data_IF_107771776916
#
_entry.id   IF_107771776916
#
_cell.length_a   1.000
_cell.length_b   1.000
_cell.length_c   1.000
_cell.angle_alpha   90.00
_cell.angle_beta   90.00
_cell.angle_gamma   90.00
#
_symmetry.space_group_name_H-M   'P 1'
#
loop_
_entity.id
_entity.type
_entity.pdbx_description
1 polymer ?
#
# COMPACT_ATOMS: atom_id res chain seq x y z
N UNK A 1 9.57 -28.47 10.28
CA UNK A 1 8.24 -27.85 9.50
C UNK A 1 9.53 -27.59 8.44
N UNK A 2 9.26 -28.20 7.14
CA UNK A 2 9.50 -27.08 6.26
C UNK A 2 9.08 -26.24 5.50
N UNK A 3 9.65 -24.96 5.78
CA UNK A 3 9.33 -23.91 5.77
C UNK A 3 9.75 -23.37 4.22
N UNK A 4 8.71 -23.39 3.72
CA UNK A 4 8.70 -22.79 1.82
C UNK A 4 9.01 -21.37 1.80
N UNK A 5 10.09 -21.05 0.78
CA UNK A 5 10.88 -19.85 1.23
C UNK A 5 9.67 -18.66 0.26
N UNK A 6 8.89 -18.83 -0.15
CA UNK A 6 8.02 -17.95 -0.14
C UNK A 6 7.06 -17.69 1.05
N UNK A 7 7.00 -18.38 1.97
CA UNK A 7 6.14 -18.03 2.86
C UNK A 7 6.79 -17.45 3.98
N UNK A 8 8.43 -17.36 3.99
CA UNK A 8 9.10 -16.23 5.01
C UNK A 8 8.51 -14.95 5.00
N UNK A 9 8.23 -14.45 4.05
CA UNK A 9 7.92 -12.73 4.12
C UNK A 9 6.55 -12.67 5.48
N UNK A 10 5.52 -13.97 5.46
CA UNK A 10 4.18 -13.71 5.69
C UNK A 10 4.42 -14.04 7.54
N UNK A 11 5.06 -15.15 7.35
CA UNK A 11 5.86 -15.49 9.19
C UNK A 11 6.50 -14.39 9.81
N UNK A 12 7.36 -13.67 9.25
CA UNK A 12 8.11 -12.56 9.43
C UNK A 12 7.19 -11.37 10.07
N UNK A 13 6.25 -10.93 8.86
CA UNK A 13 5.20 -10.43 9.19
C UNK A 13 4.44 -10.74 10.48
N UNK A 14 3.99 -11.46 10.81
CA UNK A 14 2.97 -12.04 11.67
C UNK A 14 3.67 -12.08 12.85
N UNK A 15 5.04 -12.32 12.81
CA UNK A 15 6.04 -12.49 14.43
C UNK A 15 6.18 -11.00 14.65
N UNK A 16 6.31 -10.37 13.77
CA UNK A 16 6.44 -8.72 14.05
C UNK A 16 5.30 -8.57 14.60
N UNK A 17 5.73 -7.38 16.13
CA UNK A 17 5.12 -6.42 16.91
C UNK A 17 4.38 -5.42 16.24
N UNK A 18 3.67 -5.50 15.12
CA UNK A 18 3.02 -4.21 14.58
C UNK A 18 1.21 -4.34 14.56
N UNK A 19 0.71 -3.19 14.56
CA UNK A 19 -0.70 -3.38 14.41
C UNK A 19 -1.80 -3.56 13.31
N UNK A 20 -0.75 -3.79 12.37
CA UNK A 20 -1.27 -4.70 10.89
C UNK A 20 -0.18 -5.14 10.72
N UNK A 21 0.10 -7.21 10.63
CA UNK A 21 0.54 -8.04 9.95
C UNK A 21 1.12 -7.14 8.29
N UNK A 22 -0.36 -7.00 7.91
CA UNK A 22 -0.23 -6.48 6.36
C UNK A 22 0.22 -5.23 5.47
N UNK A 23 0.24 -4.52 6.71
CA UNK A 23 0.91 -2.80 6.61
C UNK A 23 2.11 -3.41 6.57
N UNK A 24 2.97 -4.20 7.49
CA UNK A 24 4.28 -4.59 7.56
C UNK A 24 4.79 -5.48 5.97
N UNK A 25 3.39 -5.90 5.92
CA UNK A 25 4.47 -7.26 4.00
C UNK A 25 4.28 -6.11 3.02
N UNK A 26 3.26 -5.14 3.08
CA UNK A 26 2.44 -3.96 2.20
C UNK A 26 4.45 -2.71 2.21
N UNK A 27 4.21 -2.51 3.29
CA UNK A 27 5.72 -1.83 3.65
C UNK A 27 7.07 -2.17 3.03
N UNK A 28 7.18 -3.22 3.22
CA UNK A 28 8.65 -3.94 2.99
C UNK A 28 8.53 -4.37 1.06
N UNK A 29 7.36 -4.74 0.87
CA UNK A 29 7.56 -5.11 -0.30
C UNK A 29 7.72 -3.15 -1.22
N UNK A 30 6.84 -2.22 -0.92
CA UNK A 30 7.14 -1.16 -0.75
C UNK A 30 8.59 -0.68 -0.62
N UNK A 31 9.28 -0.88 0.01
CA UNK A 31 10.61 -0.76 -0.31
C UNK A 31 11.68 -1.18 -1.10
N UNK A 32 11.14 -2.42 -1.22
CA UNK A 32 11.84 -3.29 -2.01
C UNK A 32 11.72 -3.31 -3.02
N UNK A 33 10.51 -2.90 -3.45
CA UNK A 33 10.22 -2.17 -4.93
C UNK A 33 11.30 -0.74 -5.21
N UNK A 34 11.30 0.07 -4.45
CA UNK A 34 11.90 1.03 -4.58
C UNK A 34 13.08 0.55 -4.47
N UNK A 35 14.04 -0.16 -3.91
CA UNK A 35 15.27 -0.62 -4.25
C UNK A 35 15.33 -1.28 -5.50
N UNK A 36 14.32 -1.99 -5.66
CA UNK A 36 14.75 -2.64 -6.99
C UNK A 36 14.92 -1.63 -8.58
N UNK A 37 13.71 -0.45 -8.51
CA UNK A 37 13.68 0.35 -9.19
C UNK A 37 15.04 0.98 -9.03
N UNK A 38 15.54 1.82 -8.33
CA UNK A 38 16.17 3.22 -8.14
C UNK A 38 17.73 2.74 -7.59
N UNK A 39 17.90 1.33 -6.86
CA UNK A 39 19.04 1.40 -5.44
C UNK A 39 20.52 0.48 -6.16
N UNK A 40 21.11 -0.19 -5.78
CA UNK A 40 23.12 -0.58 -6.23
C UNK A 40 22.33 -1.57 -7.19
N UNK A 41 22.41 -1.15 -8.37
CA UNK A 41 22.09 -2.41 -9.51
C UNK A 41 20.76 -2.25 -10.12
N UNK A 42 20.23 -0.91 -9.94
CA UNK A 42 19.12 -0.20 -10.51
C UNK A 42 18.54 -1.19 -11.59
N UNK A 43 17.32 -1.79 -11.84
CA UNK A 43 17.12 -2.89 -12.83
C UNK A 43 16.57 -1.61 -14.24
N UNK A 44 16.50 -0.28 -13.64
CA UNK A 44 15.97 0.63 -14.82
C UNK A 44 16.93 1.38 -15.67
N UNK A 45 18.42 0.50 -15.23
CA UNK A 45 19.07 0.29 -16.48
C UNK A 45 18.92 -0.45 -17.47
N UNK A 46 18.39 -1.38 -17.18
CA UNK A 46 17.74 -2.44 -18.09
C UNK A 46 17.06 -2.29 -19.03
N UNK A 47 17.03 -2.30 -20.44
CA UNK A 47 16.56 -1.53 -21.63
C UNK A 47 14.93 -1.69 -21.45
N UNK A 48 14.15 -3.12 -21.03
CA UNK A 48 13.14 -3.34 -20.95
C UNK A 48 12.10 -2.58 -19.73
N UNK A 49 13.34 -2.78 -18.32
CA UNK A 49 12.59 -1.95 -17.87
C UNK A 49 12.44 -0.78 -17.35
N UNK A 50 13.56 0.10 -17.92
CA UNK A 50 13.61 1.67 -18.43
C UNK A 50 12.50 1.84 -19.44
N UNK A 51 12.04 0.95 -20.66
CA UNK A 51 10.96 1.27 -21.26
C UNK A 51 9.38 1.09 -20.44
N UNK A 52 9.06 -0.10 -19.74
CA UNK A 52 8.41 0.23 -19.02
C UNK A 52 7.98 1.50 -17.94
N UNK A 53 9.02 1.80 -17.49
CA UNK A 53 9.40 2.66 -16.26
C UNK A 53 8.65 4.11 -16.97
N UNK A 54 9.41 4.43 -18.06
CA UNK A 54 8.95 5.40 -19.22
C UNK A 54 7.62 5.38 -19.76
N UNK A 55 7.21 4.07 -20.03
CA UNK A 55 5.71 4.20 -20.50
C UNK A 55 4.79 4.54 -18.99
N UNK A 56 5.28 4.32 -17.58
CA UNK A 56 4.10 3.92 -16.93
C UNK A 56 4.36 5.20 -15.68
N UNK A 57 5.78 5.82 -15.67
CA UNK A 57 5.69 6.93 -15.39
C UNK A 57 5.43 6.31 -13.21
N UNK A 58 5.36 7.36 -12.75
CA UNK A 58 5.53 6.75 -11.05
C UNK A 58 3.88 8.21 -10.55
N UNK A 59 3.17 7.26 -9.16
CA UNK A 59 2.52 8.05 -8.90
C UNK A 59 2.95 9.21 -7.90
N UNK A 60 2.27 10.28 -7.04
CA UNK A 60 2.92 11.61 -6.18
C UNK A 60 3.82 10.57 -5.30
N UNK A 61 3.28 9.35 -4.37
CA UNK A 61 3.91 9.00 -3.42
C UNK A 61 5.04 8.27 -3.83
N UNK A 62 5.03 7.45 -4.38
CA UNK A 62 6.46 6.88 -5.39
C UNK A 62 7.44 7.69 -5.68
N UNK A 63 7.24 8.61 -6.32
CA UNK A 63 8.05 9.86 -6.81
C UNK A 63 8.47 10.58 -5.35
N UNK A 64 7.48 10.82 -4.13
CA UNK A 64 8.56 11.40 -3.21
C UNK A 64 9.04 10.26 -2.19
N UNK A 65 8.90 8.64 -2.08
CA UNK A 65 10.11 7.91 -1.87
C UNK A 65 11.16 7.69 -2.63
N UNK A 66 10.94 7.81 -4.32
CA UNK A 66 12.22 8.09 -5.11
C UNK A 66 13.10 8.78 -5.28
N UNK A 67 12.51 9.93 -4.71
CA UNK A 67 13.45 11.54 -4.28
C UNK A 67 13.56 11.53 -3.05
N UNK A 68 13.39 10.94 -2.25
CA UNK A 68 14.22 10.82 -0.53
C UNK A 68 15.36 9.69 -0.85
N UNK A 69 15.08 8.52 -1.71
CA UNK A 69 16.55 7.91 -2.03
C UNK A 69 17.54 8.57 -2.54
N UNK A 70 18.90 8.30 -1.53
CA UNK A 70 20.08 9.07 -2.04
C UNK A 70 20.50 9.34 -3.85
N UNK A 71 20.22 8.21 -4.92
CA UNK A 71 20.76 8.40 -6.18
C UNK A 71 19.62 9.06 -6.95
N UNK A 72 20.03 10.25 -6.90
CA UNK A 72 19.63 11.81 -7.30
C UNK A 72 19.79 11.66 -8.88
N UNK A 73 20.85 11.43 -9.26
CA UNK A 73 21.09 10.65 -10.81
C UNK A 73 20.60 10.18 -11.41
N UNK A 74 19.95 8.37 -11.00
CA UNK A 74 19.29 8.14 -11.47
C UNK A 74 17.60 8.43 -11.67
N UNK A 75 17.41 9.04 -10.72
CA UNK A 75 16.13 9.46 -10.85
C UNK A 75 15.99 10.41 -12.04
N UNK A 76 16.88 11.77 -11.79
CA UNK A 76 16.78 12.59 -12.69
C UNK A 76 16.94 12.47 -14.29
N UNK A 77 17.62 10.92 -14.72
CA UNK A 77 17.40 10.15 -15.65
C UNK A 77 15.93 9.19 -15.97
N UNK A 78 15.56 8.60 -15.18
CA UNK A 78 14.36 8.15 -14.92
C UNK A 78 13.21 9.01 -15.80
N UNK A 79 13.75 10.47 -14.68
CA UNK A 79 12.57 11.73 -14.86
C UNK A 79 12.45 12.38 -16.46
N UNK A 80 13.36 12.64 -16.88
CA UNK A 80 13.35 13.03 -17.96
C UNK A 80 13.61 12.18 -19.47
N UNK A 81 13.43 10.86 -19.21
CA UNK A 81 12.89 9.73 -20.32
C UNK A 81 11.45 9.28 -20.15
N UNK A 82 10.95 9.53 -19.22
CA UNK A 82 9.50 9.55 -18.77
C UNK A 82 8.82 10.72 -19.28
N UNK A 83 9.41 11.88 -18.86
CA UNK A 83 8.74 13.54 -19.66
C UNK A 83 9.24 13.38 -20.75
N UNK A 84 10.20 12.79 -22.00
CA UNK A 84 10.30 12.87 -23.09
C UNK A 84 9.67 12.14 -23.82
N UNK A 85 8.91 10.93 -23.32
CA UNK A 85 7.93 10.09 -23.63
C UNK A 85 6.62 10.92 -24.07
N UNK A 86 6.53 10.98 -22.32
CA UNK A 86 5.30 11.82 -22.02
C UNK A 86 4.68 12.77 -22.99
N UNK A 87 5.99 13.93 -23.05
CA UNK A 87 5.66 14.72 -23.75
C UNK A 87 5.52 14.84 -25.65
N UNK A 88 6.23 13.36 -26.26
CA UNK A 88 6.43 12.91 -27.24
C UNK A 88 4.78 12.48 -27.85
N UNK A 89 3.96 11.87 -26.67
CA UNK A 89 2.92 11.07 -26.60
C UNK A 89 1.18 12.49 -26.84
N UNK A 90 1.22 13.20 -25.69
CA UNK A 90 0.74 14.26 -25.50
C UNK A 90 0.79 15.14 -26.80
N UNK A 91 1.76 15.84 -27.23
CA UNK A 91 1.94 16.30 -28.35
C UNK A 91 1.44 15.94 -29.83
N UNK A 92 1.04 14.76 -29.19
CA UNK A 92 0.17 13.89 -30.42
C UNK A 92 -1.66 13.80 -30.09
N UNK A 93 -1.97 13.95 -29.15
CA UNK A 93 -3.44 13.84 -28.56
C UNK A 93 -3.33 15.91 -29.08
N UNK A 94 -2.58 16.48 -28.91
CA UNK A 94 -2.97 18.00 -28.81
C UNK A 94 -3.05 18.11 -30.15
N UNK A 95 -3.01 17.29 -30.79
CA UNK A 95 -3.32 17.64 -32.47
C UNK A 95 -4.90 17.81 -32.86
N UNK A 96 -5.43 16.98 -31.88
CA UNK A 96 -7.39 17.03 -32.12
C UNK A 96 -7.52 18.79 -31.60
N UNK A 97 -9.02 18.63 -32.71
CA UNK A 97 -9.45 20.57 -32.65
C UNK A 97 -9.56 20.69 -31.22
N UNK A 98 -9.54 21.88 -30.46
CA UNK A 98 -10.11 22.56 -29.60
C UNK A 98 -11.27 22.15 -29.20
N UNK A 99 -11.23 21.77 -27.55
CA UNK A 99 -12.94 21.96 -27.12
C UNK A 99 -13.38 23.73 -27.41
N UNK A 100 -14.31 23.35 -28.09
CA UNK A 100 -15.53 24.48 -28.34
C UNK A 100 -15.88 24.78 -27.20
N UNK A 101 -16.65 26.15 -26.76
CA UNK A 101 -17.56 26.84 -25.99
C UNK A 101 -18.87 25.98 -26.08
N UNK A 102 -19.63 25.43 -25.08
CA UNK A 102 -20.80 25.38 -25.15
C UNK A 102 -22.02 26.09 -25.78
N UNK A 103 -22.37 25.90 -27.26
CA UNK A 103 -23.33 26.72 -27.45
C UNK A 103 -25.25 26.12 -26.21
N UNK A 104 -25.23 27.07 -26.25
CA UNK A 104 -26.78 26.79 -25.18
C UNK A 104 -27.93 26.43 -26.82
N UNK A 105 -28.52 25.01 -26.11
CA UNK A 105 -29.17 24.15 -27.05
C UNK A 105 -28.66 22.61 -27.31
N UNK A 106 -27.48 22.40 -27.76
CA UNK A 106 -27.01 21.64 -28.32
C UNK A 106 -26.87 20.32 -27.25
N UNK A 107 -27.47 19.56 -27.32
CA UNK A 107 -27.44 17.88 -26.51
C UNK A 107 -26.10 18.04 -26.95
N UNK A 108 -24.84 17.61 -26.24
CA UNK A 108 -23.83 17.22 -25.80
C UNK A 108 -23.25 15.75 -26.30
N UNK A 109 -23.49 14.90 -26.82
CA UNK A 109 -22.35 14.13 -26.89
C UNK A 109 -21.22 14.55 -26.79
N UNK A 110 -20.33 14.85 -25.67
CA UNK A 110 -19.06 15.42 -25.34
C UNK A 110 -18.30 13.86 -25.62
N UNK A 111 -17.47 13.99 -26.83
CA UNK A 111 -16.32 13.11 -26.99
C UNK A 111 -15.47 13.41 -26.14
N UNK A 112 -15.04 13.46 -25.40
CA UNK A 112 -13.83 13.46 -24.14
C UNK A 112 -12.53 13.63 -25.06
N UNK A 113 -12.14 14.86 -24.85
CA UNK A 113 -10.97 15.81 -25.83
C UNK A 113 -9.77 14.36 -25.35
N UNK A 114 -9.01 13.99 -26.49
CA UNK A 114 -7.74 12.92 -26.46
C UNK A 114 -6.88 13.39 -25.37
N UNK A 115 -6.62 14.95 -24.88
CA UNK A 115 -5.37 14.98 -23.75
C UNK A 115 -5.83 14.87 -22.98
N UNK A 116 -7.38 14.56 -22.60
CA UNK A 116 -7.42 14.12 -21.14
C UNK A 116 -7.76 13.26 -20.75
N UNK A 117 -8.36 12.06 -21.94
CA UNK A 117 -7.97 10.63 -21.85
C UNK A 117 -6.92 10.55 -21.88
N UNK A 118 -6.01 10.85 -22.49
CA UNK A 118 -4.09 10.51 -22.10
C UNK A 118 -3.64 10.99 -20.99
N UNK A 119 -4.23 11.76 -20.10
CA UNK A 119 -3.58 12.17 -19.12
C UNK A 119 -4.13 11.41 -17.34
N UNK A 120 -5.71 11.11 -17.47
CA UNK A 120 -6.30 10.16 -16.98
C UNK A 120 -5.89 8.64 -17.05
N UNK A 121 -5.18 8.41 -18.23
CA UNK A 121 -4.74 7.06 -18.12
C UNK A 121 -3.73 6.78 -17.72
N UNK A 122 -2.82 8.15 -18.02
CA UNK A 122 -1.16 7.91 -16.58
C UNK A 122 -1.58 8.11 -15.80
N UNK A 123 -2.74 9.09 -15.24
CA UNK A 123 -2.93 9.24 -13.64
C UNK A 123 -3.37 7.71 -13.23
N UNK A 124 -3.48 6.02 -14.07
CA UNK A 124 -3.95 4.94 -13.49
C UNK A 124 -2.56 4.39 -12.95
N UNK A 125 -1.76 4.62 -14.04
CA UNK A 125 -0.61 3.87 -13.69
C UNK A 125 0.88 4.63 -13.00
N UNK A 126 1.29 3.61 -12.40
CA UNK A 126 2.84 3.25 -11.44
C UNK A 126 3.46 1.89 -11.76
N UNK A 127 4.92 2.48 -12.06
CA UNK A 127 5.42 1.21 -12.09
C UNK A 127 6.18 0.59 -10.96
N UNK A 128 5.99 0.95 -9.73
CA UNK A 128 6.24 0.60 -8.46
C UNK A 128 4.77 0.07 -7.77
N UNK A 129 3.96 0.90 -8.50
CA UNK A 129 2.60 0.06 -8.04
C UNK A 129 2.48 -1.31 -8.40
N UNK A 130 2.66 -1.39 -9.47
CA UNK A 130 2.41 -2.63 -10.86
C UNK A 130 2.95 -3.63 -9.75
N UNK A 131 4.57 -3.10 -9.64
CA UNK A 131 5.01 -4.23 -9.17
C UNK A 131 4.76 -4.50 -7.35
N UNK A 132 4.47 -3.97 -6.61
CA UNK A 132 3.71 -4.29 -5.36
C UNK A 132 2.73 -4.88 -5.68
N UNK A 133 1.73 -4.65 -6.18
CA UNK A 133 0.65 -5.51 -6.39
C UNK A 133 0.85 -6.86 -6.89
N UNK A 134 1.34 -7.03 -7.91
CA UNK A 134 1.53 -8.20 -8.34
C UNK A 134 2.19 -9.38 -6.75
N UNK A 135 2.95 -8.57 -6.60
CA UNK A 135 3.65 -9.75 -5.20
C UNK A 135 2.57 -9.63 -4.07
N UNK A 136 2.16 -8.52 -3.77
CA UNK A 136 1.11 -8.38 -2.75
C UNK A 136 -0.13 -9.47 -2.95
N UNK A 137 -0.70 -9.38 -4.03
CA UNK A 137 -1.85 -10.63 -4.49
C UNK A 137 -1.19 -12.26 -3.97
N UNK A 138 0.34 -12.29 -3.96
CA UNK A 138 0.58 -13.41 -4.18
C UNK A 138 0.30 -13.85 -2.55
N UNK A 139 0.80 -12.52 -1.44
CA UNK A 139 1.08 -12.67 0.18
C UNK A 139 -0.37 -12.97 0.89
N UNK A 140 -1.10 -12.35 -0.08
CA UNK A 140 -2.90 -12.43 0.67
C UNK A 140 -3.20 -13.89 0.05
N UNK A 141 -3.20 -14.28 -1.26
CA UNK A 141 -3.41 -15.59 -1.24
C UNK A 141 -2.60 -16.66 -0.35
N UNK A 142 -1.31 -16.53 0.17
CA UNK A 142 -0.29 -17.19 0.92
C UNK A 142 -1.17 -17.13 2.35
N UNK A 143 -1.52 -15.79 2.80
CA UNK A 143 -1.88 -15.88 4.42
C UNK A 143 -3.39 -16.80 4.39
N UNK A 144 -4.26 -16.80 3.50
CA UNK A 144 -5.14 -17.71 3.33
C UNK A 144 -4.55 -19.31 3.28
N UNK A 145 -3.66 -19.85 2.39
CA UNK A 145 -2.93 -21.25 2.41
C UNK A 145 -2.65 -21.27 4.01
N UNK A 146 -1.67 -20.69 4.24
CA UNK A 146 -1.14 -21.43 5.47
C UNK A 146 -2.10 -21.41 6.80
N UNK A 147 -3.16 -20.30 6.80
CA UNK A 147 -4.40 -20.53 7.52
C UNK A 147 -4.99 -21.54 7.35
N UNK A 148 -5.04 -22.30 6.09
CA UNK A 148 -5.82 -23.67 5.90
C UNK A 148 -4.61 -24.95 6.33
N UNK A 149 -3.74 -24.51 6.18
CA UNK A 149 -2.70 -25.46 6.04
C UNK A 149 -2.34 -25.93 7.32
N UNK A 150 -1.64 -24.86 8.70
CA UNK A 150 -0.81 -24.62 9.62
C UNK A 150 -1.40 -24.25 10.88
N UNK A 151 -1.90 -25.11 11.61
CA UNK A 151 -2.30 -24.32 13.30
C UNK A 151 -2.01 -23.70 13.65
N UNK A 152 -0.48 -23.55 13.72
CA UNK A 152 0.56 -22.46 14.33
C UNK A 152 0.12 -21.05 13.49
N UNK A 153 -0.02 -21.07 12.44
CA UNK A 153 -0.44 -19.91 11.87
C UNK A 153 -1.57 -19.50 11.91
N UNK A 154 -2.73 -20.36 12.71
CA UNK A 154 -3.98 -19.89 12.78
C UNK A 154 -3.73 -19.27 14.63
N UNK A 155 -3.32 -19.93 15.43
CA UNK A 155 -3.00 -19.34 16.77
C UNK A 155 -2.25 -18.15 16.44
N UNK A 156 -1.34 -17.87 15.53
CA UNK A 156 -0.63 -16.90 15.70
C UNK A 156 -1.32 -15.54 14.78
N UNK A 157 -2.42 -15.83 14.04
CA UNK A 157 -3.28 -14.86 13.42
C UNK A 157 -4.32 -14.64 14.60
N UNK A 158 -4.81 -15.04 15.29
CA UNK A 158 -5.80 -14.81 16.18
C UNK A 158 -5.13 -14.26 17.78
N UNK A 159 -3.93 -14.44 17.52
CA UNK A 159 -2.97 -13.57 18.55
C UNK A 159 -2.16 -12.13 18.60
N UNK A 160 -2.48 -11.77 16.90
CA UNK A 160 -2.37 -10.65 16.63
C UNK A 160 -2.95 -9.52 17.06
N UNK A 161 -2.48 -7.99 17.18
CA UNK A 161 -3.53 -7.08 16.92
C UNK A 161 -4.14 -6.78 16.48
N UNK A 162 -4.43 -7.18 15.27
CA UNK A 162 -5.56 -7.32 14.32
C UNK A 162 -5.21 -6.32 13.14
N UNK A 163 -6.09 -5.64 12.39
CA UNK A 163 -5.68 -5.25 10.94
C UNK A 163 -6.29 -3.64 11.08
N UNK A 164 -5.67 -2.84 9.99
CA UNK A 164 -6.06 -1.71 9.75
C UNK A 164 -7.61 -1.98 8.97
N UNK A 165 -8.00 -0.79 9.06
CA UNK A 165 -9.47 -0.52 7.88
C UNK A 165 -9.37 -1.41 6.41
N UNK A 166 -8.56 -1.19 5.78
CA UNK A 166 -8.31 -1.62 4.83
C UNK A 166 -7.94 -2.80 3.99
N UNK A 167 -6.78 -3.12 5.17
CA UNK A 167 -6.63 -4.93 4.88
C UNK A 167 -7.48 -5.58 5.31
N UNK A 168 -8.11 -5.25 6.52
CA UNK A 168 -9.24 -5.93 7.15
C UNK A 168 -10.33 -6.16 5.56
N UNK A 169 -10.45 -5.32 5.00
CA UNK A 169 -11.93 -5.51 3.38
C UNK A 169 -10.84 -6.45 2.76
N UNK A 170 -9.71 -6.32 2.38
CA UNK A 170 -8.63 -7.07 1.59
C UNK A 170 -8.77 -8.60 1.97
N UNK A 171 -8.79 -8.85 2.85
CA UNK A 171 -8.74 -10.18 3.67
C UNK A 171 -10.30 -10.60 3.62
N UNK A 172 -11.24 -10.08 4.15
CA UNK A 172 -12.76 -10.32 4.40
C UNK A 172 -13.19 -10.63 2.81
N UNK A 173 -12.98 -9.65 1.86
CA UNK A 173 -13.43 -10.02 0.65
C UNK A 173 -12.63 -10.68 -0.37
N UNK A 174 -11.35 -11.10 -0.07
CA UNK A 174 -10.70 -12.26 -0.82
C UNK A 174 -10.86 -13.82 -0.37
N UNK A 175 -11.48 -13.59 1.13
CA UNK A 175 -11.56 -15.34 1.76
C UNK A 175 -12.56 -15.92 0.55
N UNK A 176 -13.59 -15.76 0.74
CA UNK A 176 -14.70 -16.76 0.20
C UNK A 176 -14.36 -17.16 -1.58
N UNK A 177 -13.34 -16.54 -2.14
CA UNK A 177 -12.42 -16.86 -3.51
C UNK A 177 -11.28 -17.50 -3.47
N UNK A 178 -10.64 -17.95 -2.53
CA UNK A 178 -9.31 -18.15 -2.24
C UNK A 178 -9.46 -19.62 -1.09
N UNK A 179 -10.28 -19.74 0.29
CA UNK A 179 -10.25 -20.22 0.85
C UNK A 179 -11.65 -21.36 0.55
N UNK A 180 -11.05 -22.77 1.21
CA UNK A 180 -12.22 -23.93 0.94
C UNK A 180 -13.41 -23.75 2.01
N UNK A 181 -14.31 -24.26 1.70
CA UNK A 181 -15.33 -24.20 2.65
C UNK A 181 -15.09 -24.81 4.43
N UNK A 182 -14.24 -25.57 4.40
CA UNK A 182 -13.83 -25.62 5.50
C UNK A 182 -13.23 -24.75 6.78
N UNK A 183 -12.09 -24.36 6.40
CA UNK A 183 -12.17 -22.96 7.44
C UNK A 183 -12.23 -21.87 7.05
N UNK A 184 -13.12 -20.96 6.02
CA UNK A 184 -13.71 -19.91 5.85
C UNK A 184 -14.34 -19.46 6.98
N UNK A 185 -15.33 -20.18 7.47
CA UNK A 185 -16.48 -19.52 8.33
C UNK A 185 -15.40 -19.28 9.51
N UNK A 186 -14.38 -20.08 10.11
CA UNK A 186 -13.81 -19.58 11.30
C UNK A 186 -12.37 -18.46 10.75
N UNK A 187 -11.97 -18.50 9.58
CA UNK A 187 -11.14 -17.82 9.28
C UNK A 187 -11.75 -16.39 9.20
N UNK A 188 -13.30 -15.88 9.09
CA UNK A 188 -14.21 -14.69 8.78
C UNK A 188 -14.14 -14.44 10.17
N UNK A 189 -14.55 -15.03 11.55
CA UNK A 189 -15.00 -15.21 12.24
C UNK A 189 -13.86 -14.81 12.95
N UNK A 190 -12.40 -15.06 12.84
CA UNK A 190 -11.51 -15.00 13.82
C UNK A 190 -11.03 -14.00 13.32
N UNK A 191 -10.99 -13.30 12.39
CA UNK A 191 -10.79 -12.02 11.51
C UNK A 191 -11.73 -10.54 11.83
N UNK A 192 -12.74 -11.02 11.90
CA UNK A 192 -13.60 -10.11 12.90
C UNK A 192 -13.67 -9.62 14.38
N UNK A 193 -13.28 -10.62 14.97
CA UNK A 193 -12.63 -10.49 16.69
C UNK A 193 -11.67 -10.14 16.75
N UNK A 194 -10.84 -10.22 15.69
CA UNK A 194 -9.55 -9.57 15.91
C UNK A 194 -8.90 -8.42 15.51
N UNK A 195 -9.96 -7.67 14.21
CA UNK A 195 -9.77 -6.30 13.84
C UNK A 195 -10.92 -5.71 14.94
N UNK A 196 -11.79 -6.13 15.31
CA UNK A 196 -12.29 -5.22 16.40
C UNK A 196 -11.97 -5.09 18.00
N UNK A 197 -11.20 -6.40 18.32
CA UNK A 197 -10.89 -5.89 19.23
C UNK A 197 -9.67 -4.98 19.21
N UNK A 198 -9.11 -5.37 18.17
CA UNK A 198 -7.38 -4.75 18.08
C UNK A 198 -7.75 -2.88 17.62
N UNK A 199 -8.96 -2.81 17.06
CA UNK A 199 -9.45 -1.63 16.66
C UNK A 199 -9.81 -0.77 17.73
N UNK A 200 -10.80 -1.54 19.04
CA UNK A 200 -11.33 -0.48 19.95
C UNK A 200 -10.40 -0.44 20.90
N UNK A 201 -8.83 -1.66 21.10
CA UNK A 201 -7.73 -1.37 22.02
C UNK A 201 -7.41 0.38 21.79
N UNK A 202 -7.40 0.26 20.34
CA UNK A 202 -6.23 1.52 19.87
C UNK A 202 -7.28 3.12 19.99
N UNK A 203 -8.37 2.55 20.06
CA UNK A 203 -9.39 3.71 20.48
C UNK A 203 -9.51 4.52 22.01
N UNK A 204 -9.37 3.29 22.42
CA UNK A 204 -9.43 3.10 24.22
C UNK A 204 -7.84 4.41 24.44
N UNK A 205 -6.88 4.14 23.32
CA UNK A 205 -6.00 4.31 24.00
C UNK A 205 -5.48 5.71 23.34
N UNK A 206 -6.61 6.14 21.96
CA UNK A 206 -6.58 7.01 21.95
C UNK A 206 -7.35 8.27 22.51
N UNK A 207 -8.22 7.83 23.58
CA UNK A 207 -8.80 8.26 24.42
C UNK A 207 -8.83 8.85 25.37
N UNK A 208 -7.30 7.93 26.25
CA UNK A 208 -6.57 8.27 27.24
C UNK A 208 -5.28 9.49 26.45
N UNK A 209 -5.17 9.34 25.00
CA UNK A 209 -4.17 10.28 24.91
C UNK A 209 -4.71 11.65 25.06
N UNK A 210 -6.07 11.92 24.77
CA UNK A 210 -7.00 12.96 24.74
C UNK A 210 -7.00 13.64 26.29
N UNK A 211 -7.33 12.38 26.97
CA UNK A 211 -7.33 12.70 28.22
C UNK A 211 -5.86 13.74 28.86
N UNK A 212 -4.66 12.82 28.77
CA UNK A 212 -3.56 13.45 29.21
C UNK A 212 -3.21 14.81 28.80
N UNK A 213 -4.05 15.20 27.60
CA UNK A 213 -3.58 16.74 27.39
C UNK A 213 -4.73 17.61 28.20
N UNK A 214 -4.95 16.92 29.02
CA UNK A 214 -5.79 17.97 30.19
C UNK A 214 -5.29 18.27 31.34
N UNK A 215 -5.04 19.27 31.77
CA UNK A 215 -4.38 19.14 32.56
C UNK A 215 -5.23 18.94 34.08
N UNK A 216 -6.32 18.08 34.21
CA UNK A 216 -7.01 17.58 35.30
C UNK A 216 -5.87 16.08 35.44
N UNK A 217 -5.71 15.56 34.31
CA UNK A 217 -4.72 14.20 34.37
C UNK A 217 -3.38 13.92 34.06
N UNK A 218 -2.65 15.55 34.41
CA UNK A 218 -1.26 15.59 34.15
C UNK A 218 -0.38 14.71 34.87
N UNK A 219 -1.06 14.12 36.41
CA UNK A 219 0.03 13.39 37.08
C UNK A 219 -0.23 12.70 37.01
N UNK A 220 -1.57 11.55 36.40
CA UNK A 220 -1.25 10.20 35.70
C UNK A 220 -0.90 9.60 34.67
N UNK A 221 -0.47 8.39 34.86
CA UNK A 221 0.61 7.93 33.92
C UNK A 221 0.05 7.47 32.55
N UNK A 222 0.95 7.37 31.64
CA UNK A 222 0.51 7.93 30.02
C UNK A 222 -0.39 6.26 29.87
N UNK A 223 0.30 5.13 30.64
CA UNK A 223 -0.27 4.07 30.43
C UNK A 223 0.21 3.41 28.60
N UNK A 224 -0.64 3.18 27.31
CA UNK A 224 0.06 2.71 26.25
C UNK A 224 -0.50 4.09 25.62
N UNK A 225 -0.58 5.30 25.90
CA UNK A 225 -0.97 6.25 24.95
C UNK A 225 -0.33 7.21 24.38
N UNK A 226 1.31 6.65 24.84
CA UNK A 226 2.21 7.86 24.00
C UNK A 226 2.17 7.68 22.42
N UNK A 227 1.79 5.97 22.04
CA UNK A 227 2.17 6.10 20.27
C UNK A 227 0.84 5.85 20.19
N UNK A 228 -0.22 6.48 20.95
CA UNK A 228 -1.66 6.01 20.10
C UNK A 228 -2.03 6.62 19.21
N UNK A 229 -1.09 7.86 18.61
CA UNK A 229 -1.69 8.46 17.35
C UNK A 229 -1.13 8.03 15.99
N UNK A 230 0.36 7.34 16.19
CA UNK A 230 0.89 6.30 15.64
C UNK A 230 -0.16 5.12 14.84
N UNK A 231 -0.50 4.82 15.93
CA UNK A 231 -1.47 3.32 16.03
C UNK A 231 -2.58 3.73 15.14
N UNK A 232 -3.31 4.57 15.65
CA UNK A 232 -4.13 5.22 14.99
C UNK A 232 -4.32 5.26 13.71
N UNK A 233 -3.30 6.40 13.37
CA UNK A 233 -2.91 6.26 11.71
C UNK A 233 -2.91 4.83 10.93
N UNK A 234 -1.85 4.45 11.74
CA UNK A 234 -1.85 2.93 10.78
C UNK A 234 -3.45 2.04 10.82
N UNK A 235 -4.33 2.02 12.16
CA UNK A 235 -5.47 1.28 12.08
C UNK A 235 -6.51 2.01 11.27
N UNK A 236 -6.59 3.16 11.43
CA UNK A 236 -8.06 4.13 9.90
C UNK A 236 -7.37 4.43 8.89
N UNK A 237 -5.87 4.41 8.71
CA UNK A 237 -5.02 4.96 7.15
C UNK A 237 -4.01 3.93 6.54
N UNK A 238 -3.94 3.05 7.22
CA UNK A 238 -2.97 2.44 6.66
C UNK A 238 -1.72 3.10 6.68
N UNK A 239 -1.50 4.25 7.81
CA UNK A 239 -0.22 5.04 7.25
C UNK A 239 0.69 4.17 8.45
N UNK A 240 2.33 3.58 8.02
CA UNK A 240 2.91 3.33 8.82
C UNK A 240 4.00 4.47 8.52
N UNK A 241 4.26 4.79 9.75
CA UNK A 241 5.32 5.61 9.80
C UNK A 241 6.91 4.81 9.64
N UNK A 242 7.87 5.66 8.71
CA UNK A 242 8.97 4.72 8.28
C UNK A 242 9.84 4.53 9.53
N UNK A 243 10.38 3.50 9.36
CA UNK A 243 11.28 3.05 10.41
C UNK A 243 12.39 4.14 10.85
N UNK A 244 12.47 4.72 11.63
CA UNK A 244 13.63 6.31 12.20
C UNK A 244 15.05 5.27 11.99
N UNK A 245 15.67 5.86 11.02
CA UNK A 245 16.96 5.13 10.53
C UNK A 245 17.82 5.60 12.08
N UNK A 246 17.97 4.95 13.09
CA UNK A 246 18.93 5.14 14.10
C UNK A 246 20.37 5.15 13.40
N UNK A 247 20.78 6.29 12.85
CA UNK A 247 22.22 6.51 12.69
C UNK A 247 23.05 5.46 13.49
#
# INVERSE_FOLDING_TARGET
MKTEIYTIPIQDAFAEESECPVCRMYQKLEENAINYTIGPGASYMEGDIREQSDEQGFCQKHLEMLYEYPNKLGLAMMLKTHMDKTAKELKKAMKAPLPQAAVLFRKKSQTVHPVITFVEEKEKKCFVCDYINHSFTNYINTIYYLYEKEEDFRKQFAASKGFCVNHYKVLFSGAPEYMGKKYLNEFLMTLNETFINGYERVRDDLEWFICKNDYRYKEQPWKNARDALQRGLVKAGSIMEAEEKKE
#
